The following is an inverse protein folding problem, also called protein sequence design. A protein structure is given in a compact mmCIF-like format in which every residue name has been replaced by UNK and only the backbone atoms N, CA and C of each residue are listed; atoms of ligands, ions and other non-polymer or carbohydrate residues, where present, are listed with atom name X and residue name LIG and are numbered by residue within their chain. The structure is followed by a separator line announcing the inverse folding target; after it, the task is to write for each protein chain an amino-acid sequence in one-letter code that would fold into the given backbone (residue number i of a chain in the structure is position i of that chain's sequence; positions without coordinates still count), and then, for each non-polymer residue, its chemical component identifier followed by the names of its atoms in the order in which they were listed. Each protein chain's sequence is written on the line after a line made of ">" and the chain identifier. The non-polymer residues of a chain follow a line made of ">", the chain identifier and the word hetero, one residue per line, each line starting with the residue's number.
data_IF_352650516047
#
_entry.id   IF_352650516047
#
_cell.length_a   1.000
_cell.length_b   1.000
_cell.length_c   1.000
_cell.angle_alpha   90.00
_cell.angle_beta   90.00
_cell.angle_gamma   90.00
#
_symmetry.space_group_name_H-M   'P 1'
#
loop_
_entity.id
_entity.type
_entity.pdbx_description
1 polymer ?
#
# COMPACT_ATOMS: atom_id res chain seq x y z
N UNK A 1 -10.27 -13.62 45.76
CA UNK A 1 -10.04 -12.24 45.03
C UNK A 1 -9.67 -12.32 43.57
N UNK A 2 -9.26 -13.56 43.06
CA UNK A 2 -8.83 -13.80 41.47
C UNK A 2 -10.21 -13.49 40.63
N UNK A 3 -11.09 -14.56 41.38
CA UNK A 3 -12.43 -15.25 40.77
C UNK A 3 -13.48 -14.27 41.02
N UNK A 4 -13.70 -13.60 42.30
CA UNK A 4 -14.56 -12.34 41.99
C UNK A 4 -14.34 -11.29 41.12
N UNK A 5 -13.20 -10.80 40.77
CA UNK A 5 -12.73 -10.09 39.90
C UNK A 5 -13.34 -10.27 38.65
N UNK A 6 -12.96 -11.91 37.98
CA UNK A 6 -13.96 -12.23 36.93
C UNK A 6 -14.87 -12.98 36.57
N UNK A 7 -15.52 -13.04 37.51
CA UNK A 7 -17.05 -13.17 38.22
C UNK A 7 -17.78 -11.66 38.01
N UNK A 8 -17.29 -10.90 38.46
CA UNK A 8 -17.95 -9.28 38.64
C UNK A 8 -19.15 -9.68 39.47
N UNK A 9 -19.73 -10.56 40.37
CA UNK A 9 -20.94 -10.67 41.09
C UNK A 9 -21.78 -11.56 40.06
N UNK A 10 -21.57 -12.14 39.32
CA UNK A 10 -22.30 -12.44 37.92
C UNK A 10 -22.45 -11.88 37.02
N UNK A 11 -21.93 -10.45 36.83
CA UNK A 11 -21.69 -9.79 35.40
C UNK A 11 -20.79 -9.73 34.49
N UNK A 12 -19.42 -10.30 35.03
CA UNK A 12 -18.40 -10.83 34.52
C UNK A 12 -18.26 -11.24 32.91
N UNK A 13 -19.61 -12.42 33.18
CA UNK A 13 -19.57 -12.82 31.48
C UNK A 13 -20.26 -12.31 30.38
N UNK A 14 -21.07 -11.13 30.80
CA UNK A 14 -21.15 -9.83 29.79
C UNK A 14 -20.45 -8.97 29.11
N UNK A 15 -19.52 -8.34 30.30
CA UNK A 15 -18.43 -7.73 30.14
C UNK A 15 -17.34 -8.35 29.83
N UNK A 16 -16.88 -9.21 29.74
CA UNK A 16 -15.79 -10.13 28.97
C UNK A 16 -16.14 -10.42 27.46
N UNK A 17 -17.75 -10.83 27.55
CA UNK A 17 -18.21 -11.28 26.07
C UNK A 17 -18.33 -9.87 25.15
N UNK A 18 -18.80 -8.59 25.63
CA UNK A 18 -19.04 -7.42 25.20
C UNK A 18 -17.08 -6.99 24.64
N UNK A 19 -16.58 -6.96 25.69
CA UNK A 19 -15.31 -6.36 25.53
C UNK A 19 -14.52 -7.19 24.71
N UNK A 20 -14.80 -8.93 24.65
CA UNK A 20 -14.01 -9.64 23.53
C UNK A 20 -14.92 -9.07 22.20
N UNK A 21 -15.41 -9.16 21.78
CA UNK A 21 -16.39 -8.92 20.61
C UNK A 21 -16.19 -7.47 20.12
N UNK A 22 -15.64 -6.47 20.72
CA UNK A 22 -15.12 -4.92 20.55
C UNK A 22 -13.40 -5.72 19.97
N UNK A 23 -12.80 -5.82 20.65
CA UNK A 23 -11.49 -6.58 20.09
C UNK A 23 -11.41 -7.33 18.63
N UNK A 24 -12.37 -8.36 19.04
CA UNK A 24 -12.57 -9.13 17.37
C UNK A 24 -12.77 -8.18 16.56
N UNK A 25 -13.41 -7.05 16.38
CA UNK A 25 -14.03 -6.08 15.52
C UNK A 25 -12.81 -5.10 15.44
N UNK A 26 -12.03 -4.71 16.03
CA UNK A 26 -11.14 -4.44 15.64
C UNK A 26 -10.13 -4.94 15.15
N UNK A 27 -9.67 -5.75 15.59
CA UNK A 27 -8.50 -7.49 15.04
C UNK A 27 -9.14 -7.18 13.79
N UNK A 28 -10.15 -7.79 13.10
CA UNK A 28 -10.61 -7.70 11.99
C UNK A 28 -10.62 -6.49 10.71
N UNK A 29 -11.48 -5.50 11.53
CA UNK A 29 -11.08 -4.22 10.63
C UNK A 29 -9.64 -3.82 10.37
N UNK A 30 -8.63 -4.09 11.46
CA UNK A 30 -7.42 -3.49 11.42
C UNK A 30 -6.86 -4.70 9.93
N UNK A 31 -6.77 -5.90 9.90
CA UNK A 31 -6.49 -7.26 9.21
C UNK A 31 -7.07 -6.99 7.94
N UNK A 32 -8.04 -6.28 7.40
CA UNK A 32 -8.93 -6.20 6.13
C UNK A 32 -7.82 -4.71 5.44
N UNK A 33 -8.02 -3.59 6.74
CA UNK A 33 -7.28 -2.38 6.14
C UNK A 33 -5.46 -2.82 5.79
N UNK A 34 -4.84 -3.80 6.47
CA UNK A 34 -3.69 -4.20 6.29
C UNK A 34 -3.95 -4.42 4.78
N UNK A 35 -4.29 -5.79 4.51
CA UNK A 35 -4.45 -6.37 3.32
C UNK A 35 -4.75 -5.57 2.45
N UNK A 36 -5.92 -4.50 2.11
CA UNK A 36 -5.94 -3.38 1.62
C UNK A 36 -4.70 -2.96 1.38
N UNK A 37 -4.20 -2.39 1.88
CA UNK A 37 -3.14 -1.36 1.91
C UNK A 37 -2.02 -2.42 1.12
N UNK A 38 -1.60 -3.58 1.73
CA UNK A 38 -0.60 -4.60 0.57
C UNK A 38 -0.57 -4.67 -0.50
N UNK A 39 -2.31 -4.50 -0.95
CA UNK A 39 -2.50 -4.66 -2.29
C UNK A 39 -2.61 -3.39 -3.31
N UNK A 40 -2.51 -2.32 -2.46
CA UNK A 40 -2.59 -1.14 -3.26
C UNK A 40 -1.36 -0.53 -2.93
N UNK A 41 -0.30 -0.77 -2.60
CA UNK A 41 1.36 -0.93 -2.09
C UNK A 41 1.72 -1.73 -3.61
N UNK A 42 1.57 -2.56 -3.42
CA UNK A 42 2.26 -3.51 -4.43
C UNK A 42 1.82 -2.83 -5.61
N UNK A 43 0.31 -2.61 -6.01
CA UNK A 43 -0.22 -2.13 -7.50
C UNK A 43 0.39 -0.90 -7.36
N UNK A 44 0.58 -0.02 -6.78
CA UNK A 44 1.68 1.48 -6.56
C UNK A 44 2.87 1.18 -7.06
N UNK A 45 3.41 0.13 -6.08
CA UNK A 45 5.14 -0.15 -6.86
C UNK A 45 5.35 -0.63 -8.21
N UNK A 46 3.91 -1.69 -8.90
CA UNK A 46 3.94 -2.03 -10.24
C UNK A 46 3.90 -1.02 -11.69
N UNK A 47 2.90 0.13 -10.83
CA UNK A 47 2.23 1.02 -11.80
C UNK A 47 3.79 2.24 -11.66
N UNK A 48 4.63 2.64 -10.70
CA UNK A 48 5.79 3.71 -10.47
C UNK A 48 6.80 2.62 -11.32
N UNK A 49 7.37 1.22 -10.90
CA UNK A 49 8.42 0.44 -11.86
C UNK A 49 8.14 0.48 -13.23
N UNK A 50 7.32 0.42 -13.58
CA UNK A 50 6.78 0.47 -15.50
C UNK A 50 6.98 1.95 -15.74
N UNK A 51 6.39 2.98 -14.62
CA UNK A 51 6.15 4.52 -15.16
C UNK A 51 8.17 4.61 -15.78
N UNK A 52 8.58 4.38 -14.44
CA UNK A 52 10.64 4.46 -14.65
C UNK A 52 10.96 4.07 -15.73
N UNK A 53 10.16 2.58 -15.87
CA UNK A 53 10.75 2.06 -17.22
C UNK A 53 10.42 2.80 -18.41
N UNK A 54 9.14 3.13 -18.71
CA UNK A 54 8.61 4.09 -19.74
C UNK A 54 9.03 5.03 -20.12
N UNK A 55 9.05 6.06 -18.75
CA UNK A 55 10.05 7.51 -18.86
C UNK A 55 11.53 7.81 -19.27
N UNK A 56 12.23 6.00 -18.75
CA UNK A 56 13.68 6.29 -18.91
C UNK A 56 13.48 5.65 -20.75
N UNK A 57 12.83 4.99 -21.58
CA UNK A 57 12.86 4.71 -22.53
C UNK A 57 12.53 5.98 -23.58
N UNK A 58 11.66 6.76 -22.99
CA UNK A 58 11.08 7.89 -23.29
C UNK A 58 11.70 9.14 -23.65
N UNK A 59 12.79 9.10 -22.73
CA UNK A 59 13.99 10.35 -22.54
C UNK A 59 14.76 9.36 -23.50
N UNK A 60 15.44 8.05 -23.64
CA UNK A 60 16.47 7.79 -24.37
C UNK A 60 16.22 8.13 -26.04
N UNK A 61 14.76 7.55 -26.74
CA UNK A 61 13.96 8.17 -27.62
C UNK A 61 14.18 9.17 -27.85
N UNK A 62 14.01 10.38 -27.05
CA UNK A 62 14.38 11.89 -27.62
C UNK A 62 15.59 12.21 -27.37
N UNK A 63 16.38 11.86 -26.57
CA UNK A 63 18.16 12.15 -26.61
C UNK A 63 18.28 11.37 -27.87
N UNK A 64 17.96 10.11 -28.65
CA UNK A 64 18.00 9.78 -29.73
C UNK A 64 17.63 10.72 -31.04
N UNK A 65 16.40 11.36 -31.27
CA UNK A 65 16.05 11.88 -31.59
C UNK A 65 16.70 13.40 -31.91
N UNK A 66 16.90 13.85 -30.98
CA UNK A 66 17.59 15.12 -30.67
C UNK A 66 19.35 15.00 -31.39
N UNK A 67 19.84 13.73 -31.24
CA UNK A 67 21.13 13.64 -32.07
C UNK A 67 21.12 13.50 -33.43
N UNK A 68 20.16 12.54 -33.70
CA UNK A 68 19.74 12.92 -35.39
C UNK A 68 19.32 14.21 -35.80
N UNK A 69 18.73 15.36 -35.15
CA UNK A 69 18.68 16.35 -35.66
C UNK A 69 19.51 17.58 -35.75
N UNK A 70 20.35 17.12 -34.61
CA UNK A 70 21.79 17.90 -34.52
C UNK A 70 22.95 17.48 -35.68
N UNK A 71 23.08 16.34 -36.23
CA UNK A 71 23.77 15.73 -36.91
C UNK A 71 23.06 15.91 -38.10
N UNK A 72 21.61 16.33 -38.54
CA UNK A 72 21.26 16.82 -39.85
C UNK A 72 20.59 18.39 -39.85
N UNK A 73 20.95 19.59 -39.34
CA UNK A 73 21.54 20.36 -38.94
C UNK A 73 22.68 20.62 -39.48
N UNK A 74 23.81 19.88 -38.92
CA UNK A 74 25.24 20.59 -39.55
C UNK A 74 25.96 19.97 -41.00
N UNK A 75 25.09 18.91 -40.63
CA UNK A 75 25.22 17.54 -42.59
C UNK A 75 24.51 18.99 -43.61
N UNK A 76 23.55 19.81 -43.45
CA UNK A 76 23.10 20.85 -44.31
C UNK A 76 23.88 22.24 -44.24
N UNK A 77 25.09 22.18 -43.48
CA UNK A 77 25.97 23.43 -43.26
C UNK A 77 27.38 22.97 -44.68
#
# INVERSE_FOLDING_TARGET
>A
MINEIISMNGYGIYIWSAFSFTLIGFAVLYLVIKVQLVKEQSKFNSKFASLTSEKIKSAKKQETIRKILAYTSISKI
#
